data_IF_748361773123
#
_entry.id   IF_748361773123
#
_cell.length_a   1.000
_cell.length_b   1.000
_cell.length_c   1.000
_cell.angle_alpha   90.00
_cell.angle_beta   90.00
_cell.angle_gamma   90.00
#
_symmetry.space_group_name_H-M   'P 1'
#
loop_
_entity.id
_entity.type
_entity.pdbx_description
1 polymer ?
#
# COMPACT_ATOMS: atom_id res chain seq x y z
N UNK A 1 27.06 59.98 24.06
CA UNK A 1 25.43 60.68 24.27
C UNK A 1 25.19 60.34 22.49
N UNK A 2 24.46 59.57 21.67
CA UNK A 2 23.67 58.58 22.46
C UNK A 2 22.50 57.70 20.71
N UNK A 3 23.32 57.35 20.53
CA UNK A 3 22.57 57.42 18.67
C UNK A 3 23.58 56.38 17.88
N UNK A 4 24.67 56.22 18.33
CA UNK A 4 25.23 55.10 17.33
C UNK A 4 25.10 53.22 17.43
N UNK A 5 24.09 52.82 18.58
CA UNK A 5 23.78 51.81 18.81
C UNK A 5 22.26 51.31 18.46
N UNK A 6 21.75 52.44 18.05
CA UNK A 6 20.21 51.90 17.88
C UNK A 6 19.96 51.75 16.19
N UNK A 7 20.82 51.90 15.40
CA UNK A 7 21.01 51.35 13.89
C UNK A 7 21.10 50.45 13.89
N UNK A 8 22.18 49.47 14.40
CA UNK A 8 22.73 48.01 14.17
C UNK A 8 21.33 47.20 14.67
N UNK A 9 20.65 47.17 15.94
CA UNK A 9 19.78 46.44 16.32
C UNK A 9 18.40 46.79 15.00
N UNK A 10 17.99 47.60 14.36
CA UNK A 10 16.89 47.56 13.09
C UNK A 10 17.31 47.15 12.13
N UNK A 11 18.99 46.61 11.96
CA UNK A 11 19.07 45.66 10.41
C UNK A 11 19.01 44.42 10.73
N UNK A 12 19.03 44.07 11.97
CA UNK A 12 19.46 42.38 12.27
C UNK A 12 18.43 41.86 12.22
N UNK A 13 17.41 42.76 12.97
CA UNK A 13 16.00 42.40 12.81
C UNK A 13 15.18 42.77 11.38
N UNK A 14 15.73 43.30 10.53
CA UNK A 14 14.54 43.15 9.26
C UNK A 14 15.05 42.65 8.10
N UNK A 15 16.05 41.39 8.64
CA UNK A 15 16.97 40.29 7.45
C UNK A 15 16.79 39.28 7.95
N UNK A 16 16.41 38.83 9.17
CA UNK A 16 15.84 37.55 10.07
C UNK A 16 14.24 37.59 9.55
N UNK A 17 13.51 38.04 8.78
CA UNK A 17 12.40 38.08 8.10
C UNK A 17 12.32 37.83 6.59
N UNK A 18 13.48 37.62 5.82
CA UNK A 18 13.54 36.80 4.73
C UNK A 18 13.12 35.01 5.34
N UNK A 19 11.76 34.92 5.75
CA UNK A 19 11.38 33.64 5.80
C UNK A 19 11.73 32.69 4.87
N UNK A 20 12.59 31.66 5.31
CA UNK A 20 12.38 30.33 4.80
C UNK A 20 10.73 30.40 4.46
N UNK A 21 10.35 30.68 3.72
CA UNK A 21 8.81 29.61 3.67
C UNK A 21 9.39 28.16 2.76
N UNK A 22 9.41 27.62 4.33
CA UNK A 22 9.21 25.84 4.01
C UNK A 22 7.72 26.39 3.70
N UNK A 23 8.00 25.54 2.03
CA UNK A 23 6.37 25.09 1.33
C UNK A 23 6.50 24.22 2.29
N UNK A 24 5.35 24.31 3.19
CA UNK A 24 4.91 23.21 3.55
C UNK A 24 4.43 22.19 2.09
N UNK A 25 4.25 21.00 1.87
CA UNK A 25 4.27 20.23 0.64
C UNK A 25 3.06 19.26 1.06
N UNK A 26 2.72 18.67 -0.31
CA UNK A 26 1.30 18.39 0.04
C UNK A 26 1.30 16.79 0.15
N UNK A 27 0.44 15.92 0.52
CA UNK A 27 -0.22 14.76 0.97
C UNK A 27 -0.58 13.88 -0.29
N UNK A 28 0.49 12.85 -0.13
CA UNK A 28 0.04 11.62 -1.24
C UNK A 28 -0.30 10.23 -0.52
N UNK A 29 -1.12 9.44 -0.75
CA UNK A 29 -1.53 8.63 0.03
C UNK A 29 -1.44 7.19 -1.25
N UNK A 30 -0.96 6.45 -0.87
CA UNK A 30 -0.68 4.83 -1.76
C UNK A 30 -1.48 3.97 -1.40
N UNK A 31 -2.38 3.69 -2.47
CA UNK A 31 -3.35 1.93 -2.39
C UNK A 31 -2.41 0.83 -3.26
N UNK A 32 -1.64 0.29 -2.17
CA UNK A 32 -0.73 -0.75 -2.41
C UNK A 32 -0.63 -1.64 -3.59
N UNK A 33 -2.24 -1.77 -3.67
CA UNK A 33 -3.02 -2.96 -4.08
C UNK A 33 -4.11 -3.15 -4.92
N UNK A 34 -4.13 -2.50 -6.50
CA UNK A 34 -5.49 -2.17 -7.17
C UNK A 34 -5.71 -4.01 -8.04
N UNK A 35 -7.22 -4.02 -8.05
CA UNK A 35 -7.12 -4.93 -9.38
C UNK A 35 -8.50 -4.26 -10.19
N UNK A 36 -8.27 -5.25 -11.71
CA UNK A 36 -9.50 -4.47 -12.55
C UNK A 36 -9.83 -6.16 -12.41
N UNK A 37 -10.92 -6.51 -13.02
CA UNK A 37 -11.41 -7.80 -13.90
C UNK A 37 -12.44 -8.01 -13.47
N UNK A 38 -12.90 -8.64 -14.59
CA UNK A 38 -14.53 -9.15 -14.61
C UNK A 38 -15.48 -9.57 -13.56
N UNK A 39 -14.13 -10.24 -12.48
CA UNK A 39 -15.09 -11.11 -11.54
C UNK A 39 -14.00 -10.46 -9.91
N UNK A 40 -13.53 -9.68 -9.88
CA UNK A 40 -12.82 -8.87 -8.95
C UNK A 40 -12.38 -7.04 -9.33
N UNK A 41 -13.18 -6.47 -8.47
CA UNK A 41 -12.89 -5.16 -8.22
C UNK A 41 -12.33 -4.53 -7.28
N UNK A 42 -11.98 -3.07 -7.30
CA UNK A 42 -11.44 -2.28 -6.28
C UNK A 42 -12.27 -1.14 -5.78
N UNK A 43 -12.94 -0.70 -5.04
CA UNK A 43 -13.53 0.36 -4.66
C UNK A 43 -12.68 0.63 -3.90
N UNK A 44 -12.20 2.33 -3.86
CA UNK A 44 -11.57 3.05 -3.67
C UNK A 44 -12.08 4.28 -3.16
N UNK A 45 -12.14 4.47 -1.64
CA UNK A 45 -12.34 5.74 -0.93
C UNK A 45 -11.69 6.96 -0.57
N UNK A 46 -11.75 7.88 -0.72
CA UNK A 46 -10.77 9.06 -0.77
C UNK A 46 -11.45 10.21 0.02
N UNK A 47 -10.77 10.67 1.12
CA UNK A 47 -11.38 12.14 2.00
C UNK A 47 -10.09 12.70 2.05
N UNK A 48 -10.42 13.86 1.49
CA UNK A 48 -9.78 15.42 1.61
C UNK A 48 -9.92 16.21 3.14
N UNK A 49 -8.92 16.09 3.70
CA UNK A 49 -9.37 16.97 4.88
C UNK A 49 -8.93 18.43 4.99
N UNK A 50 -8.37 19.38 3.53
CA UNK A 50 -8.17 20.60 3.53
C UNK A 50 -8.67 21.26 2.73
N UNK A 51 -8.62 23.03 3.07
CA UNK A 51 -8.76 23.67 2.26
C UNK A 51 -7.89 24.12 0.87
N UNK A 52 -6.78 24.00 1.05
CA UNK A 52 -5.86 24.42 0.44
C UNK A 52 -5.51 23.53 -0.98
N UNK A 53 -5.77 22.70 -1.05
CA UNK A 53 -6.05 22.34 -2.25
C UNK A 53 -7.63 22.26 -3.09
N UNK A 54 -7.60 22.50 -4.64
CA UNK A 54 -8.56 22.68 -5.14
C UNK A 54 -8.87 21.35 -6.24
N UNK A 55 -7.99 20.36 -6.12
CA UNK A 55 -8.44 19.43 -6.95
C UNK A 55 -7.01 17.72 -6.67
N UNK A 56 -8.14 16.77 -6.65
CA UNK A 56 -6.81 15.92 -6.57
C UNK A 56 -6.41 14.99 -7.49
N UNK A 57 -5.51 14.52 -7.77
CA UNK A 57 -4.40 13.89 -8.84
C UNK A 57 -4.65 12.44 -8.30
N UNK A 58 -4.92 11.79 -9.34
CA UNK A 58 -5.10 10.57 -9.33
C UNK A 58 -3.95 9.54 -10.39
N UNK A 59 -3.06 8.87 -10.39
CA UNK A 59 -2.11 8.20 -10.69
C UNK A 59 -1.90 7.01 -10.58
N UNK A 60 -2.87 6.03 -11.18
CA UNK A 60 -2.39 4.53 -11.69
C UNK A 60 -1.27 4.51 -12.59
N UNK A 61 -0.79 3.36 -11.88
CA UNK A 61 0.63 2.79 -12.32
C UNK A 61 0.27 0.80 -12.19
N UNK A 62 0.19 0.83 -13.81
CA UNK A 62 -0.72 -1.33 -13.26
C UNK A 62 -0.18 -1.89 -14.41
N UNK A 63 -0.35 -3.28 -14.53
CA UNK A 63 0.25 -3.74 -16.13
C UNK A 63 -0.59 -5.23 -15.80
N UNK A 64 -0.44 -5.61 -17.00
CA UNK A 64 -1.43 -6.99 -16.91
C UNK A 64 -1.17 -8.02 -16.12
N UNK A 65 -2.18 -8.70 -15.12
CA UNK A 65 -2.08 -9.28 -13.98
C UNK A 65 -1.26 -10.55 -14.08
N UNK A 66 -0.91 -11.40 -15.33
CA UNK A 66 -0.02 -12.16 -15.74
C UNK A 66 1.65 -11.88 -15.64
N UNK A 67 1.75 -10.62 -15.73
CA UNK A 67 2.87 -10.18 -16.08
C UNK A 67 3.96 -9.58 -15.00
N UNK A 68 4.31 -9.98 -13.86
CA UNK A 68 4.98 -10.08 -12.44
C UNK A 68 6.28 -9.03 -13.28
N UNK A 69 7.11 -9.19 -13.54
CA UNK A 69 7.95 -8.89 -14.18
C UNK A 69 8.44 -7.27 -15.42
N UNK A 70 6.79 -7.57 -16.09
CA UNK A 70 6.94 -6.38 -17.09
C UNK A 70 6.72 -5.04 -16.55
N UNK A 71 7.23 -3.91 -17.22
CA UNK A 71 7.31 -2.78 -17.05
C UNK A 71 5.88 -2.26 -16.34
N UNK A 72 5.07 -1.04 -15.52
CA UNK A 72 3.73 -0.91 -15.88
C UNK A 72 3.41 0.75 -16.72
N UNK A 73 2.39 0.82 -17.05
CA UNK A 73 1.75 1.55 -17.63
C UNK A 73 1.14 2.39 -16.67
N UNK A 74 1.05 3.73 -16.78
CA UNK A 74 0.57 5.23 -16.41
C UNK A 74 -0.67 5.64 -16.80
N UNK A 75 -1.65 5.94 -16.14
CA UNK A 75 -2.52 6.44 -16.48
C UNK A 75 -3.04 7.34 -15.14
N UNK A 76 -2.96 8.94 -15.56
CA UNK A 76 -3.40 9.98 -14.66
C UNK A 76 -4.49 10.99 -14.85
N UNK A 77 -4.74 11.67 -14.14
CA UNK A 77 -6.13 12.37 -14.65
C UNK A 77 -6.15 13.63 -12.68
N UNK A 78 -7.13 14.18 -12.89
CA UNK A 78 -7.52 15.20 -12.07
C UNK A 78 -8.21 15.69 -12.02
N UNK A 79 -9.25 15.52 -10.35
CA UNK A 79 -10.77 15.80 -10.09
C UNK A 79 -10.79 17.07 -9.47
N UNK A 80 -11.86 18.17 -9.19
CA UNK A 80 -11.95 19.02 -8.36
C UNK A 80 -12.48 18.43 -7.09
N UNK A 81 -11.69 18.84 -6.33
CA UNK A 81 -12.08 18.43 -4.48
C UNK A 81 -12.49 19.72 -3.53
N UNK A 82 -13.07 19.40 -2.29
CA UNK A 82 -13.27 20.66 -1.26
C UNK A 82 -12.71 20.04 -0.08
N UNK A 83 -12.78 20.82 1.11
CA UNK A 83 -12.56 20.32 2.22
C UNK A 83 -13.37 19.57 2.72
N UNK A 84 -13.47 18.17 3.38
CA UNK A 84 -14.08 17.42 4.04
C UNK A 84 -14.61 16.54 2.86
N UNK A 85 -14.37 16.87 1.70
CA UNK A 85 -14.78 15.67 0.21
C UNK A 85 -14.64 14.44 0.25
N UNK A 86 -15.55 13.61 0.33
CA UNK A 86 -15.45 12.39 0.39
C UNK A 86 -15.73 12.04 -1.08
N UNK A 87 -14.85 11.19 -1.59
CA UNK A 87 -14.86 10.57 -2.67
C UNK A 87 -15.29 8.84 -2.81
N UNK A 88 -16.22 8.20 -3.44
CA UNK A 88 -16.02 6.19 -3.55
C UNK A 88 -16.00 6.26 -4.79
N UNK A 89 -14.77 5.55 -5.79
CA UNK A 89 -15.67 5.28 -7.08
C UNK A 89 -14.87 3.23 -7.23
N UNK A 90 -15.53 2.92 -8.31
CA UNK A 90 -14.97 1.93 -8.22
C UNK A 90 -13.33 1.56 -9.29
N UNK A 91 -12.84 1.35 -9.32
CA UNK A 91 -11.57 1.34 -10.07
C UNK A 91 -11.58 0.30 -11.96
N UNK A 92 -12.25 -0.66 -11.60
CA UNK A 92 -12.93 -1.52 -12.38
C UNK A 92 -13.71 -0.78 -13.23
N UNK A 93 -14.59 0.13 -12.94
CA UNK A 93 -15.67 0.73 -13.74
C UNK A 93 -17.01 0.20 -14.17
N UNK A 94 -17.02 -0.98 -12.77
CA UNK A 94 -18.03 -2.15 -12.66
C UNK A 94 -19.87 -1.39 -12.60
N UNK A 95 -19.03 -0.28 -11.11
CA UNK A 95 -20.59 0.15 -10.51
C UNK A 95 -20.54 1.81 -10.57
N UNK A 96 -21.28 2.32 -11.41
CA UNK A 96 -21.83 3.43 -11.57
C UNK A 96 -20.87 4.05 -13.11
N UNK A 97 -20.40 2.66 -13.94
CA UNK A 97 -19.64 3.31 -15.02
C UNK A 97 -18.22 3.77 -14.08
N UNK A 98 -18.09 3.50 -13.32
CA UNK A 98 -16.71 3.98 -12.67
C UNK A 98 -16.47 5.78 -12.25
N UNK A 99 -17.99 6.20 -12.44
CA UNK A 99 -18.12 7.72 -11.85
C UNK A 99 -18.30 7.35 -10.40
N UNK A 100 -18.33 8.51 -9.47
CA UNK A 100 -18.67 8.88 -7.73
C UNK A 100 -19.83 7.57 -7.74
N UNK A 101 -19.90 7.26 -6.81
CA UNK A 101 -20.46 6.06 -6.03
C UNK A 101 -21.04 7.18 -4.96
N UNK A 102 -22.39 5.83 -4.23
CA UNK A 102 -23.21 6.68 -3.05
C UNK A 102 -24.06 7.81 -3.39
N UNK A 103 -24.18 8.19 -4.36
CA UNK A 103 -24.89 8.96 -4.93
C UNK A 103 -24.51 10.78 -4.86
N UNK A 104 -23.03 10.51 -4.82
CA UNK A 104 -22.32 11.70 -4.86
C UNK A 104 -22.90 12.26 -6.66
N UNK A 105 -23.67 13.44 -6.21
CA UNK A 105 -24.17 14.43 -7.48
C UNK A 105 -22.99 15.47 -7.65
N UNK A 106 -21.76 15.42 -7.58
CA UNK A 106 -21.01 16.41 -7.95
C UNK A 106 -20.66 15.91 -9.22
N UNK A 107 -20.83 17.08 -10.26
CA UNK A 107 -19.98 16.84 -11.63
C UNK A 107 -18.65 17.22 -11.97
N UNK A 108 -18.33 15.68 -11.88
CA UNK A 108 -16.36 15.50 -11.85
C UNK A 108 -16.08 16.54 -13.39
N UNK A 109 -16.52 16.83 -14.61
CA UNK A 109 -16.56 17.79 -15.56
C UNK A 109 -17.13 16.60 -16.29
N UNK A 110 -17.69 16.81 -17.52
CA UNK A 110 -18.47 15.96 -18.38
C UNK A 110 -18.09 14.86 -19.11
N UNK A 111 -18.73 13.58 -18.68
CA UNK A 111 -17.89 12.19 -18.66
C UNK A 111 -16.45 11.50 -18.48
N UNK A 112 -16.13 12.19 -17.20
CA UNK A 112 -14.59 12.00 -16.89
C UNK A 112 -14.76 11.04 -15.24
N UNK A 113 -14.76 9.75 -15.63
CA UNK A 113 -14.53 8.64 -14.94
C UNK A 113 -13.13 8.57 -13.79
N UNK A 114 -13.39 8.41 -12.76
CA UNK A 114 -12.44 7.33 -11.83
C UNK A 114 -11.72 6.37 -12.23
N UNK A 115 -12.32 5.48 -13.03
CA UNK A 115 -11.90 4.05 -13.46
C UNK A 115 -10.61 3.74 -14.49
N UNK A 116 -10.03 2.81 -13.81
CA UNK A 116 -8.98 2.78 -15.21
C UNK A 116 -9.68 1.97 -16.40
N UNK A 117 -9.14 2.88 -17.47
CA UNK A 117 -9.98 3.05 -18.71
C UNK A 117 -8.92 1.74 -19.53
N UNK A 118 -7.77 0.99 -19.04
CA UNK A 118 -7.09 -0.44 -19.70
C UNK A 118 -8.60 -1.36 -20.03
N UNK A 119 -8.54 -2.23 -21.02
CA UNK A 119 -8.85 -3.33 -20.93
C UNK A 119 -8.01 -4.63 -20.42
N UNK A 120 -9.05 -5.54 -20.29
CA UNK A 120 -8.49 -6.92 -19.29
C UNK A 120 -7.96 -6.73 -18.02
N UNK A 121 -7.37 -7.94 -17.56
CA UNK A 121 -7.24 -7.71 -16.07
C UNK A 121 -6.15 -7.23 -16.12
N UNK A 122 -6.16 -6.02 -14.98
CA UNK A 122 -5.34 -5.33 -14.50
C UNK A 122 -5.23 -5.66 -12.92
N UNK A 123 -3.36 -5.65 -12.50
CA UNK A 123 -3.03 -5.04 -11.15
C UNK A 123 -2.04 -3.93 -11.07
N UNK A 124 -2.53 -3.11 -10.15
CA UNK A 124 -1.30 -2.03 -9.95
C UNK A 124 -1.47 -1.48 -8.71
N UNK A 125 -1.09 0.00 -8.56
CA UNK A 125 -1.50 1.03 -7.36
C UNK A 125 -2.00 2.35 -7.82
N UNK A 126 -2.58 2.69 -6.83
CA UNK A 126 -2.92 3.97 -7.17
C UNK A 126 -2.22 5.13 -6.26
N UNK A 127 -2.08 5.96 -6.21
CA UNK A 127 -1.46 7.25 -5.73
C UNK A 127 -2.11 8.35 -5.92
N UNK A 128 -3.21 8.92 -4.79
CA UNK A 128 -3.70 9.99 -4.92
C UNK A 128 -2.87 11.04 -4.19
N UNK A 129 -2.87 12.54 -4.80
CA UNK A 129 -2.33 13.46 -4.33
C UNK A 129 -2.91 14.51 -4.49
N UNK A 130 -2.53 15.74 -3.46
CA UNK A 130 -3.54 17.48 -3.65
C UNK A 130 -2.27 18.22 -5.17
N UNK A 131 -3.49 19.08 -6.00
CA UNK A 131 -2.96 19.15 -7.08
C UNK A 131 -3.84 20.76 -7.23
N UNK A 132 -3.02 21.49 -8.02
CA UNK A 132 -3.64 22.81 -8.64
C UNK A 132 -4.69 21.83 -9.87
N UNK A 133 -5.34 23.26 -10.74
CA UNK A 133 -5.94 23.19 -11.92
C UNK A 133 -5.00 22.60 -12.87
N UNK A 134 -3.83 22.54 -12.42
CA UNK A 134 -2.81 22.40 -13.77
C UNK A 134 -2.48 20.87 -13.51
N UNK A 135 -2.81 20.16 -12.99
CA UNK A 135 -2.54 18.97 -12.29
C UNK A 135 -1.14 18.87 -11.84
N UNK A 136 -0.41 19.68 -11.18
CA UNK A 136 1.05 20.26 -10.61
C UNK A 136 0.47 19.92 -9.17
N UNK A 137 1.34 19.02 -8.43
CA UNK A 137 1.17 18.59 -6.95
C UNK A 137 0.74 20.11 -5.84
N UNK A 138 -0.16 20.42 -5.07
CA UNK A 138 0.50 21.38 -3.95
C UNK A 138 0.01 20.75 -2.87
N UNK A 139 1.19 21.72 -2.09
CA UNK A 139 1.29 22.15 -0.79
C UNK A 139 -0.26 21.89 0.18
N UNK A 140 -0.54 21.34 1.02
CA UNK A 140 -1.52 21.37 1.63
C UNK A 140 -0.82 21.70 3.75
N UNK A 141 0.48 21.24 3.79
CA UNK A 141 0.47 21.41 5.43
C UNK A 141 0.71 19.82 6.12
N UNK A 142 -0.36 20.16 7.61
CA UNK A 142 -0.65 18.73 7.96
C UNK A 142 -1.50 18.08 8.10
N UNK A 143 -2.75 18.95 7.10
CA UNK A 143 -3.90 18.48 7.03
C UNK A 143 -4.15 17.33 5.78
N UNK A 144 -4.60 16.48 5.80
CA UNK A 144 -4.08 15.27 4.68
C UNK A 144 -5.08 14.53 4.36
N UNK A 145 -4.62 13.51 3.22
CA UNK A 145 -5.57 12.33 2.38
C UNK A 145 -5.55 11.43 3.70
N UNK A 146 -7.00 11.12 3.38
CA UNK A 146 -7.41 9.41 4.42
C UNK A 146 -8.09 9.02 2.82
N UNK A 147 -7.31 7.06 3.23
CA UNK A 147 -8.13 6.43 1.92
C UNK A 147 -8.34 5.06 2.76
N UNK A 148 -9.39 4.43 1.95
CA UNK A 148 -9.94 3.27 2.66
C UNK A 148 -9.92 2.09 0.93
N UNK A 149 -9.60 1.31 0.68
CA UNK A 149 -10.15 0.49 -0.20
C UNK A 149 -10.63 -0.87 0.12
N UNK A 150 -11.86 -1.30 -0.70
CA UNK A 150 -12.20 -2.44 -0.66
C UNK A 150 -11.91 -3.31 -2.18
N UNK A 151 -11.93 -4.28 -2.10
CA UNK A 151 -11.94 -5.63 -2.64
C UNK A 151 -12.76 -6.14 -2.79
N UNK A 152 -13.44 -6.32 -3.72
CA UNK A 152 -14.74 -7.55 -4.22
C UNK A 152 -14.55 -8.30 -5.15
N UNK A 153 -14.45 -9.72 -4.71
CA UNK A 153 -14.66 -10.75 -5.81
C UNK A 153 -16.46 -10.29 -5.70
N UNK A 154 -16.50 -10.23 -7.06
CA UNK A 154 -18.13 -10.18 -7.40
C UNK A 154 -18.48 -11.53 -7.26
N UNK A 155 -18.22 -12.70 -8.09
CA UNK A 155 -18.28 -14.34 -8.51
C UNK A 155 -18.85 -14.82 -6.70
N UNK A 156 -17.65 -14.29 -6.26
CA UNK A 156 -17.60 -15.39 -4.68
C UNK A 156 -18.32 -14.55 -4.17
N UNK A 157 -18.67 -13.74 -4.08
CA UNK A 157 -19.26 -12.34 -3.16
C UNK A 157 -18.25 -12.07 -1.52
N UNK A 158 -17.04 -12.61 -2.29
CA UNK A 158 -15.69 -12.36 -1.07
C UNK A 158 -15.33 -10.49 -0.98
N UNK A 159 -15.35 -10.48 0.18
CA UNK A 159 -14.78 -9.25 -0.18
C UNK A 159 -13.91 -8.66 1.49
N UNK A 160 -12.66 -7.89 0.94
CA UNK A 160 -11.60 -7.34 2.22
C UNK A 160 -11.00 -5.82 1.77
N UNK A 161 -10.88 -5.18 3.26
CA UNK A 161 -10.51 -3.87 3.15
C UNK A 161 -9.15 -3.51 3.14
N UNK A 162 -8.35 -2.01 3.04
CA UNK A 162 -7.47 -2.28 3.78
C UNK A 162 -7.26 -0.28 3.85
N UNK A 163 -6.54 0.02 4.61
CA UNK A 163 -6.18 1.34 4.42
C UNK A 163 -5.24 2.18 3.79
N UNK A 164 -5.36 3.10 2.86
CA UNK A 164 -4.22 3.59 2.51
C UNK A 164 -3.15 3.53 3.15
N UNK A 165 -1.70 3.67 2.77
CA UNK A 165 -0.56 4.21 3.54
C UNK A 165 -0.22 6.19 2.95
N UNK A 166 -0.44 6.66 4.29
CA UNK A 166 -0.04 7.87 4.63
C UNK A 166 1.40 7.70 4.50
N UNK A 167 1.96 8.52 4.01
CA UNK A 167 3.85 9.14 4.06
C UNK A 167 3.71 9.56 5.12
N UNK A 168 4.47 9.09 6.08
CA UNK A 168 4.56 9.69 7.72
C UNK A 168 5.58 10.80 7.83
N UNK A 169 6.35 10.97 6.62
CA UNK A 169 7.62 12.14 7.23
C UNK A 169 7.52 13.58 6.39
N UNK A 170 6.15 13.17 5.11
CA UNK A 170 5.38 13.84 4.47
C UNK A 170 6.65 14.22 2.65
N UNK A 171 6.15 14.53 2.01
CA UNK A 171 6.90 14.81 0.79
C UNK A 171 7.56 14.09 0.34
N UNK A 172 7.51 13.25 -0.68
CA UNK A 172 7.78 13.59 -2.06
C UNK A 172 6.91 11.64 -2.77
N UNK A 173 6.82 11.87 -4.37
CA UNK A 173 6.97 10.40 -4.54
C UNK A 173 8.05 9.51 -4.20
N UNK A 174 8.54 10.03 -2.97
CA UNK A 174 9.50 9.26 -2.62
C UNK A 174 9.51 8.68 -0.79
N UNK A 175 8.83 7.47 -1.02
CA UNK A 175 8.65 6.67 0.26
C UNK A 175 9.98 6.02 0.61
N UNK A 176 10.83 7.51 1.38
CA UNK A 176 12.09 7.47 1.63
C UNK A 176 12.25 6.19 2.64
N UNK A 177 13.51 5.69 2.53
CA UNK A 177 14.34 4.16 3.28
C UNK A 177 14.41 5.29 4.41
N UNK A 178 13.50 5.29 5.49
CA UNK A 178 13.58 5.68 6.87
C UNK A 178 13.42 4.99 7.69
N UNK A 179 14.02 3.56 7.34
CA UNK A 179 13.58 2.88 8.13
C UNK A 179 12.21 1.87 8.06
N UNK A 180 11.19 2.04 7.44
CA UNK A 180 9.97 1.44 6.53
C UNK A 180 10.47 0.18 6.00
N UNK A 181 11.35 -0.12 6.54
CA UNK A 181 11.56 -1.60 5.64
C UNK A 181 10.33 -2.54 5.46
N UNK A 182 10.38 -3.04 4.66
CA UNK A 182 9.20 -4.47 4.31
C UNK A 182 8.32 -4.70 5.47
N UNK A 183 7.54 -3.13 5.20
CA UNK A 183 6.29 -3.79 5.91
C UNK A 183 5.28 -4.70 5.07
N UNK A 184 5.25 -6.27 5.91
CA UNK A 184 4.37 -6.80 6.01
C UNK A 184 3.01 -6.14 6.82
N UNK A 185 2.23 -5.66 6.45
CA UNK A 185 1.03 -4.90 6.96
C UNK A 185 0.79 -6.04 7.26
N UNK A 186 0.39 -7.06 8.53
CA UNK A 186 -0.02 -7.87 8.89
C UNK A 186 -1.36 -6.48 10.12
N UNK A 187 -2.28 -6.60 10.40
CA UNK A 187 -2.97 -5.28 11.05
C UNK A 187 -2.94 -5.57 12.18
N UNK A 188 -1.93 -6.42 12.85
CA UNK A 188 -1.26 -6.26 14.77
C UNK A 188 -0.06 -5.47 14.28
N UNK A 189 -0.27 -3.86 14.11
CA UNK A 189 0.75 -2.91 14.39
C UNK A 189 1.02 -3.62 15.97
N UNK A 190 1.49 -4.31 16.47
CA UNK A 190 2.51 -4.13 17.75
C UNK A 190 3.02 -3.16 18.14
N UNK A 191 2.35 -1.90 18.41
CA UNK A 191 2.97 -0.63 18.38
C UNK A 191 2.91 -1.08 20.23
N UNK A 192 4.46 -1.00 20.23
CA UNK A 192 4.46 -0.79 21.89
C UNK A 192 3.67 0.20 22.33
N UNK A 193 3.35 -0.54 23.68
CA UNK A 193 2.61 0.87 24.59
C UNK A 193 3.46 2.11 25.25
N UNK A 194 3.77 2.96 24.68
CA UNK A 194 4.62 3.98 25.11
C UNK A 194 4.35 4.24 26.53
N UNK A 195 5.72 4.14 27.32
CA UNK A 195 5.83 3.63 28.45
C UNK A 195 5.30 5.83 28.89
N UNK A 196 5.22 6.75 28.18
CA UNK A 196 5.34 7.74 28.72
C UNK A 196 3.97 8.00 28.50
N UNK A 197 2.56 8.23 29.92
CA UNK A 197 1.32 8.66 29.76
C UNK A 197 1.23 9.91 28.86
N UNK A 198 0.53 9.54 27.73
CA UNK A 198 -0.10 10.92 27.19
C UNK A 198 0.34 11.08 25.58
N UNK A 199 1.15 10.31 25.26
CA UNK A 199 1.79 9.90 23.68
C UNK A 199 0.99 8.65 23.30
N UNK A 200 0.78 8.68 21.94
CA UNK A 200 0.46 7.56 21.16
C UNK A 200 1.44 6.79 20.53
N UNK A 201 0.71 5.72 20.65
CA UNK A 201 1.65 4.20 20.91
C UNK A 201 2.76 4.82 20.09
N UNK A 202 4.51 4.51 20.53
CA UNK A 202 4.95 4.38 19.15
C UNK A 202 5.67 3.32 18.31
N UNK A 203 5.20 3.08 17.68
CA UNK A 203 5.29 2.00 16.43
C UNK A 203 6.81 2.12 15.79
N UNK A 204 8.21 1.31 16.25
CA UNK A 204 9.04 0.94 15.87
C UNK A 204 9.33 0.95 14.30
N UNK A 205 10.01 1.72 13.36
CA UNK A 205 10.16 1.42 11.95
C UNK A 205 11.21 -0.03 11.93
N UNK A 206 10.72 -1.10 11.21
CA UNK A 206 11.70 -1.80 11.34
C UNK A 206 13.02 -1.72 10.44
N UNK A 207 14.00 -1.78 10.31
CA UNK A 207 15.18 -1.49 9.48
C UNK A 207 14.93 -2.40 8.10
N UNK A 208 15.41 -1.62 7.36
CA UNK A 208 15.71 -2.68 5.97
C UNK A 208 15.94 -3.57 6.11
N UNK A 209 15.94 -4.70 5.93
CA UNK A 209 16.36 -6.54 5.92
C UNK A 209 15.48 -7.14 7.18
N UNK A 210 14.56 -6.47 8.22
CA UNK A 210 13.85 -7.00 8.95
C UNK A 210 12.78 -8.00 8.53
N UNK A 211 12.82 -9.32 8.73
CA UNK A 211 11.72 -10.17 8.58
C UNK A 211 10.62 -10.37 8.87
N UNK A 212 9.81 -10.01 8.85
CA UNK A 212 8.32 -9.90 9.09
C UNK A 212 7.46 -11.06 9.04
N UNK A 213 7.37 -12.04 10.46
CA UNK A 213 6.63 -12.91 10.70
C UNK A 213 4.94 -13.00 9.87
N UNK A 214 4.95 -13.91 9.08
CA UNK A 214 2.99 -14.04 8.65
C UNK A 214 2.67 -15.52 9.24
N UNK A 215 1.61 -15.95 9.81
CA UNK A 215 1.14 -17.37 9.74
C UNK A 215 0.57 -17.49 8.46
N UNK A 216 0.11 -18.83 7.88
CA UNK A 216 -0.62 -19.17 6.88
C UNK A 216 -1.48 -20.27 7.33
N UNK A 217 -2.53 -20.78 6.57
CA UNK A 217 -3.17 -22.21 6.57
C UNK A 217 -3.12 -22.87 5.87
N UNK A 218 -3.46 -24.36 5.63
CA UNK A 218 -2.88 -25.43 4.97
C UNK A 218 -3.05 -25.39 3.94
N UNK A 219 -1.86 -25.26 3.00
CA UNK A 219 -2.41 -24.94 1.68
C UNK A 219 -3.29 -26.20 0.59
N UNK A 220 -3.72 -27.35 0.74
CA UNK A 220 -4.94 -28.14 0.08
C UNK A 220 -6.27 -27.50 0.51
N UNK A 221 -6.26 -26.91 1.80
CA UNK A 221 -7.72 -26.24 2.57
C UNK A 221 -7.69 -24.37 1.88
N UNK A 222 -6.90 -23.91 2.27
CA UNK A 222 -6.81 -22.45 2.03
C UNK A 222 -5.51 -21.77 0.74
N UNK A 223 -5.46 -20.81 0.29
CA UNK A 223 -4.78 -20.69 -0.45
C UNK A 223 -4.16 -19.02 -0.11
N UNK A 224 -3.07 -19.21 0.20
CA UNK A 224 -2.39 -17.95 0.42
C UNK A 224 -1.70 -16.81 -0.34
N UNK A 225 -2.05 -16.05 -0.95
CA UNK A 225 -1.78 -15.21 -1.73
C UNK A 225 -0.91 -13.57 -0.86
N UNK A 226 -0.01 -13.38 -1.86
CA UNK A 226 1.05 -11.82 -1.53
C UNK A 226 0.58 -11.23 -2.43
N UNK A 227 -0.10 -9.88 -2.41
CA UNK A 227 0.19 -8.75 -3.32
C UNK A 227 1.45 -8.30 -2.78
N UNK A 228 2.19 -7.52 -3.30
CA UNK A 228 3.80 -6.82 -3.20
C UNK A 228 3.95 -5.75 -4.44
N UNK A 229 4.13 -4.75 -3.17
CA UNK A 229 4.36 -3.44 -4.16
C UNK A 229 5.81 -2.68 -4.00
N UNK A 230 6.73 -2.35 -4.28
CA UNK A 230 8.08 -1.96 -4.14
C UNK A 230 7.83 -0.26 -3.66
N UNK A 231 7.98 0.15 -3.08
CA UNK A 231 8.17 1.79 -2.81
C UNK A 231 9.36 2.01 -2.86
N UNK A 232 9.63 3.60 -3.00
CA UNK A 232 10.69 4.30 -3.46
C UNK A 232 10.34 5.80 -3.89
N UNK A 233 11.46 6.24 -4.64
CA UNK A 233 11.28 7.67 -4.73
C UNK A 233 10.96 7.63 -6.31
N UNK A 234 10.28 8.87 -6.84
CA UNK A 234 9.12 8.56 -8.54
C UNK A 234 8.62 7.31 -8.56
N UNK A 235 7.73 7.00 -7.12
CA UNK A 235 6.75 6.14 -7.90
C UNK A 235 5.23 6.88 -8.79
N UNK A 236 5.84 8.15 -8.80
CA UNK A 236 4.48 8.55 -9.78
C UNK A 236 5.72 8.29 -11.31
N UNK A 237 6.56 8.56 -11.79
CA UNK A 237 7.84 8.46 -12.66
C UNK A 237 8.17 7.29 -13.12
N UNK A 238 8.45 6.29 -12.10
CA UNK A 238 9.45 5.09 -12.26
C UNK A 238 8.75 3.75 -11.64
N UNK A 239 9.68 2.73 -12.77
CA UNK A 239 9.10 1.52 -12.52
C UNK A 239 10.22 0.71 -11.30
N UNK A 240 9.87 1.16 -10.01
CA UNK A 240 10.42 0.30 -8.91
C UNK A 240 10.48 -1.32 -9.12
N UNK A 241 11.69 -1.50 -8.58
CA UNK A 241 11.79 -2.89 -8.63
C UNK A 241 12.15 -3.33 -7.14
N UNK A 242 11.54 -4.73 -6.81
CA UNK A 242 11.90 -5.57 -5.70
C UNK A 242 11.96 -6.77 -5.92
N UNK A 243 12.47 -7.64 -4.62
CA UNK A 243 13.10 -9.01 -4.67
C UNK A 243 13.25 -9.54 -3.44
N UNK A 244 11.71 -10.40 -3.27
CA UNK A 244 11.48 -11.01 -2.30
C UNK A 244 11.31 -12.78 -2.56
N UNK A 245 11.30 -12.33 -0.73
CA UNK A 245 11.24 -14.19 -0.73
C UNK A 245 10.60 -14.61 0.31
N UNK A 246 10.15 -15.52 0.72
CA UNK A 246 10.00 -16.32 2.18
C UNK A 246 10.79 -17.27 2.69
N UNK A 247 10.97 -16.90 4.19
CA UNK A 247 11.94 -17.76 4.83
C UNK A 247 11.71 -18.29 5.94
N UNK A 248 12.72 -19.02 7.11
CA UNK A 248 12.10 -20.00 8.24
C UNK A 248 12.45 -18.73 9.08
N UNK A 249 13.94 -18.61 9.42
CA UNK A 249 14.53 -17.57 9.93
C UNK A 249 15.65 -16.98 9.63
N UNK A 250 15.85 -15.37 9.80
CA UNK A 250 17.04 -14.71 9.48
C UNK A 250 17.88 -14.78 10.70
N UNK A 251 19.23 -15.65 10.59
CA UNK A 251 20.02 -15.57 11.75
C UNK A 251 21.45 -14.77 11.48
N UNK A 252 21.31 -14.72 10.13
CA UNK A 252 22.40 -13.61 10.37
C UNK A 252 22.09 -13.20 8.47
N UNK A 253 22.72 -11.86 7.68
CA UNK A 253 21.95 -11.64 6.15
C UNK A 253 23.02 -12.60 5.69
N UNK A 254 24.26 -13.57 6.40
CA UNK A 254 24.92 -14.20 5.08
C UNK A 254 24.06 -15.78 5.22
N UNK A 255 23.42 -16.48 6.01
CA UNK A 255 22.76 -17.52 5.99
C UNK A 255 21.28 -17.55 6.07
N UNK A 256 20.08 -17.12 5.29
CA UNK A 256 19.13 -17.60 4.90
C UNK A 256 18.97 -19.10 5.50
N UNK A 257 18.45 -19.49 6.56
CA UNK A 257 17.86 -21.26 6.73
C UNK A 257 16.97 -20.99 5.73
N UNK A 258 16.89 -21.40 4.51
CA UNK A 258 15.46 -21.92 3.68
C UNK A 258 14.80 -22.85 4.63
N UNK A 259 13.45 -22.23 3.98
CA UNK A 259 12.54 -23.18 4.74
C UNK A 259 11.13 -22.23 5.13
N UNK A 260 10.09 -23.03 5.56
CA UNK A 260 8.99 -22.89 6.09
C UNK A 260 8.95 -23.44 7.26
N UNK A 261 8.25 -23.11 8.46
CA UNK A 261 7.77 -23.75 9.75
C UNK A 261 6.42 -24.46 9.56
N UNK A 262 5.81 -25.71 9.52
CA UNK A 262 5.18 -26.31 9.98
C UNK A 262 4.35 -25.71 11.82
N UNK A 263 3.30 -25.37 11.76
CA UNK A 263 2.12 -25.23 12.85
C UNK A 263 2.81 -26.10 13.94
N UNK A 264 3.05 -27.69 14.03
CA UNK A 264 3.87 -28.35 14.69
C UNK A 264 4.98 -28.03 15.61
N UNK A 265 5.61 -26.68 14.73
CA UNK A 265 6.98 -25.95 15.50
C UNK A 265 8.43 -27.34 14.61
N UNK A 266 7.96 -28.58 13.52
CA UNK A 266 9.03 -28.86 12.68
C UNK A 266 9.26 -27.91 12.05
N UNK A 267 10.58 -28.15 11.24
CA UNK A 267 11.41 -26.78 10.40
C UNK A 267 10.79 -27.68 9.05
N UNK A 268 10.18 -27.17 8.32
CA UNK A 268 9.83 -27.92 6.68
C UNK A 268 11.39 -27.77 5.75
N UNK A 269 11.99 -28.42 5.51
CA UNK A 269 13.02 -28.46 4.82
C UNK A 269 12.64 -28.27 3.92
N UNK A 270 13.03 -27.18 2.34
CA UNK A 270 12.89 -27.19 1.01
C UNK A 270 13.93 -26.03 1.10
N UNK A 271 14.12 -25.72 -0.55
CA UNK A 271 14.53 -24.22 -1.27
C UNK A 271 13.27 -23.58 -1.33
N UNK A 272 14.02 -22.16 -1.01
CA UNK A 272 12.66 -21.08 -1.04
C UNK A 272 13.28 -20.32 -2.26
N UNK A 273 12.26 -19.91 -2.94
CA UNK A 273 12.48 -19.00 -4.29
C UNK A 273 12.13 -17.80 -4.27
N UNK A 274 13.18 -16.68 -4.65
CA UNK A 274 13.01 -15.76 -4.80
C UNK A 274 12.16 -15.34 -5.87
N UNK A 275 11.54 -13.78 -5.59
CA UNK A 275 10.55 -13.53 -6.87
C UNK A 275 10.93 -12.21 -7.02
N UNK A 276 11.42 -12.10 -8.26
CA UNK A 276 11.60 -10.40 -8.91
C UNK A 276 10.56 -10.11 -9.36
N UNK A 277 10.14 -8.94 -9.18
CA UNK A 277 8.79 -8.02 -9.27
C UNK A 277 9.08 -6.45 -10.08
N UNK A 278 8.64 -5.96 -10.95
CA UNK A 278 8.25 -4.77 -10.92
C UNK A 278 7.15 -3.87 -10.99
N UNK A 279 7.22 -2.93 -10.08
CA UNK A 279 6.42 -1.97 -9.64
C UNK A 279 5.06 -2.92 -8.90
N UNK A 280 4.23 -3.73 -9.29
CA UNK A 280 3.33 -4.25 -8.41
C UNK A 280 3.89 -5.85 -8.49
N UNK A 281 3.31 -7.25 -7.94
CA UNK A 281 2.73 -8.37 -8.16
C UNK A 281 1.84 -9.10 -7.34
N UNK A 282 1.28 -10.07 -7.52
CA UNK A 282 0.65 -11.11 -6.88
C UNK A 282 1.03 -12.26 -6.82
N UNK A 283 1.68 -13.25 -5.95
CA UNK A 283 2.40 -14.49 -5.99
C UNK A 283 1.40 -15.12 -5.08
N UNK A 284 1.49 -16.71 -5.39
CA UNK A 284 0.95 -17.31 -4.13
C UNK A 284 1.35 -18.23 -3.32
N UNK A 285 1.09 -18.58 -2.19
CA UNK A 285 2.42 -19.29 -1.12
C UNK A 285 3.11 -20.44 -2.02
N UNK A 286 2.69 -21.02 -2.94
CA UNK A 286 3.12 -22.06 -3.58
C UNK A 286 4.42 -21.54 -4.86
N UNK A 287 4.17 -20.71 -4.91
CA UNK A 287 5.47 -19.94 -5.88
C UNK A 287 6.27 -19.62 -5.00
N UNK A 288 6.79 -19.65 -3.76
CA UNK A 288 8.20 -19.33 -3.35
C UNK A 288 8.27 -20.33 -1.89
N UNK A 289 7.40 -22.06 -2.90
CA UNK A 289 7.53 -23.35 -2.16
C UNK A 289 8.55 -23.95 -2.93
N UNK A 290 9.51 -24.75 -2.74
CA UNK A 290 9.51 -26.02 -3.08
C UNK A 290 8.47 -27.32 -2.60
N UNK A 291 8.20 -28.36 -3.44
CA UNK A 291 7.38 -29.41 -3.22
C UNK A 291 7.94 -30.24 -1.85
N UNK A 292 8.69 -30.13 -1.78
CA UNK A 292 9.63 -30.87 -0.07
C UNK A 292 8.74 -29.62 0.97
N UNK A 293 9.26 -28.76 0.71
CA UNK A 293 8.39 -27.49 1.78
C UNK A 293 6.92 -27.55 2.12
N UNK A 294 6.32 -27.85 0.67
CA UNK A 294 4.74 -28.08 0.74
C UNK A 294 4.61 -29.08 0.88
N UNK A 295 5.25 -30.33 0.56
CA UNK A 295 4.52 -31.55 1.70
C UNK A 295 4.83 -31.66 3.05
N UNK A 296 5.38 -30.78 3.08
CA UNK A 296 5.76 -30.63 5.29
C UNK A 296 4.93 -29.92 5.59
N UNK A 297 3.97 -29.02 5.18
CA UNK A 297 3.04 -28.18 5.39
C UNK A 297 1.74 -27.93 5.09
N UNK A 298 1.34 -29.32 4.18
CA UNK A 298 0.58 -29.04 3.06
C UNK A 298 -0.95 -28.91 4.15
N UNK A 299 -0.77 -29.85 4.90
CA UNK A 299 -1.97 -30.58 5.87
C UNK A 299 -2.12 -29.80 7.22
N UNK A 300 -0.69 -29.20 7.56
CA UNK A 300 -0.88 -28.07 8.98
C UNK A 300 -0.66 -26.82 8.68
N UNK A 301 -0.69 -26.29 7.63
CA UNK A 301 -0.65 -25.01 7.49
C UNK A 301 0.88 -24.69 8.34
N UNK A 302 0.79 -23.39 8.51
CA UNK A 302 2.54 -22.92 9.20
C UNK A 302 2.62 -21.48 9.62
N UNK A 303 4.01 -21.49 9.70
CA UNK A 303 4.07 -20.15 9.72
C UNK A 303 5.61 -19.90 8.99
N UNK A 304 5.97 -18.69 8.49
CA UNK A 304 7.14 -18.27 8.07
C UNK A 304 7.67 -16.62 7.61
N UNK A 305 8.81 -16.02 7.55
CA UNK A 305 8.96 -14.58 7.75
C UNK A 305 9.00 -14.29 6.04
N UNK A 306 8.21 -12.84 5.94
CA UNK A 306 8.60 -12.47 4.09
C UNK A 306 9.53 -11.70 4.62
N UNK A 307 10.71 -11.68 3.41
CA UNK A 307 11.72 -11.16 3.46
C UNK A 307 12.29 -10.57 2.09
N UNK A 308 12.26 -9.11 2.27
CA UNK A 308 13.15 -8.19 0.91
C UNK A 308 14.54 -8.24 0.75
N UNK A 309 14.73 -9.43 -0.38
CA UNK A 309 15.96 -9.74 -0.48
C UNK A 309 17.06 -8.31 -1.53
N UNK A 310 16.42 -7.92 -1.73
CA UNK A 310 16.93 -6.27 -2.77
C UNK A 310 17.08 -5.28 -1.73
N UNK A 311 18.57 -4.66 -2.02
CA UNK A 311 19.28 -3.30 -1.89
C UNK A 311 18.92 -2.22 -2.04
N UNK A 312 17.80 -2.01 -2.86
CA UNK A 312 17.17 -0.81 -3.35
C UNK A 312 15.90 -0.11 -3.05
N UNK A 313 15.41 -0.71 -3.15
CA UNK A 313 13.73 -0.46 -2.59
C UNK A 313 13.32 -1.47 -1.64
N UNK A 314 12.25 -0.79 -0.82
CA UNK A 314 11.37 -0.94 0.29
C UNK A 314 10.27 -1.99 -0.52
N UNK A 315 9.21 -3.19 0.26
CA UNK A 315 8.40 -3.15 -0.77
C UNK A 315 7.25 -3.16 1.19
N UNK A 316 6.14 -2.88 0.28
CA UNK A 316 4.81 -3.22 0.96
C UNK A 316 4.04 -4.39 0.50
N UNK A 317 3.42 -5.18 1.35
CA UNK A 317 3.04 -6.50 1.43
C UNK A 317 1.88 -6.87 2.30
N UNK A 318 0.57 -7.13 1.41
CA UNK A 318 -0.57 -7.96 1.95
C UNK A 318 -1.24 -8.90 1.37
N UNK A 319 -1.09 -9.68 2.77
CA UNK A 319 -1.41 -10.89 2.53
C UNK A 319 -3.22 -11.38 2.72
N UNK A 320 -3.48 -12.18 1.51
CA UNK A 320 -4.75 -12.15 1.62
C UNK A 320 -4.99 -14.31 1.76
N UNK A 321 -5.91 -15.19 2.13
CA UNK A 321 -6.23 -15.79 2.15
C UNK A 321 -7.44 -16.49 2.13
N UNK A 322 -7.71 -17.70 1.66
CA UNK A 322 -9.18 -17.84 1.00
C UNK A 322 -9.44 -19.46 0.94
N UNK A 323 -10.48 -19.76 1.11
CA UNK A 323 -10.91 -21.50 0.69
C UNK A 323 -10.89 -22.07 -0.13
N UNK A 324 -10.38 -23.47 -0.57
CA UNK A 324 -11.08 -23.57 -2.12
C UNK A 324 -11.92 -24.16 -2.39
N UNK A 325 -12.61 -24.65 -1.80
CA UNK A 325 -13.34 -25.36 -1.94
C UNK A 325 -14.53 -25.83 -0.91
N UNK A 326 -14.88 -24.42 0.10
CA UNK A 326 -15.89 -24.62 0.87
C UNK A 326 -16.78 -24.11 0.70
N UNK A 327 -18.24 -24.38 0.26
CA UNK A 327 -19.39 -22.88 -0.07
C UNK A 327 -19.93 -22.92 1.40
N UNK A 328 -19.77 -23.24 2.50
CA UNK A 328 -20.21 -22.72 3.89
C UNK A 328 -19.01 -21.73 4.71
N UNK A 329 -18.04 -21.69 4.04
CA UNK A 329 -16.56 -20.58 4.29
C UNK A 329 -16.18 -19.78 2.98
N UNK A 330 -17.26 -19.39 1.92
CA UNK A 330 -17.10 -18.77 0.77
C UNK A 330 -16.66 -17.39 1.10
N UNK A 331 -15.25 -16.99 1.61
CA UNK A 331 -14.70 -15.49 1.68
C UNK A 331 -13.02 -16.03 2.00
N UNK A 332 -12.65 -14.74 2.07
CA UNK A 332 -10.98 -14.33 2.37
C UNK A 332 -11.58 -14.71 4.03
N UNK A 333 -10.51 -15.12 4.90
CA UNK A 333 -10.67 -15.20 6.38
C UNK A 333 -9.12 -14.59 6.34
N UNK A 334 -9.05 -13.10 6.53
CA UNK A 334 -7.74 -12.54 7.35
C UNK A 334 -7.12 -11.22 6.53
N UNK A 335 -6.83 -10.26 6.56
CA UNK A 335 -6.05 -9.05 6.72
C UNK A 335 -7.46 -7.74 6.07
N UNK A 336 -8.37 -8.25 5.80
CA UNK A 336 -9.42 -6.99 5.60
C UNK A 336 -10.28 -6.98 6.41
N UNK A 337 -11.44 -6.26 6.87
CA UNK A 337 -12.26 -6.55 7.82
C UNK A 337 -13.26 -7.40 6.77
N UNK A 338 -13.92 -8.02 7.42
CA UNK A 338 -15.10 -9.00 6.51
C UNK A 338 -16.32 -8.17 6.67
N UNK A 339 -16.81 -7.49 5.84
CA UNK A 339 -18.05 -6.57 5.80
C UNK A 339 -19.39 -7.26 5.89
N UNK A 340 -19.76 -8.83 5.32
CA UNK A 340 -20.59 -9.76 5.45
C UNK A 340 -19.72 -11.01 5.73
N UNK A 341 -20.41 -11.34 6.40
CA UNK A 341 -19.78 -13.02 6.79
C UNK A 341 -21.65 -13.01 7.19
N UNK A 342 -22.12 -13.96 6.47
CA UNK A 342 -23.83 -14.11 6.80
C UNK A 342 -23.39 -15.37 7.90
N UNK A 343 -24.47 -15.63 9.15
CA UNK A 343 -23.86 -16.58 9.79
C UNK A 343 -24.54 -18.60 9.06
#
# INVERSE_FOLDING_TARGET
>A
MKYKAVFLIVFVCFMSGLLFSKTTKADTILFPYIVKSDTVTTLISVVNKTLSASYLKYIYRHKDANQPVANCDVTSFKRPTSENDLISFDVAGRFNEGNALFNDTNSYMYGDTFHLKDTGVKRGYLLVTHSNNLGERVSVGSEGLYGEAVIIDVVTGGAWGYRAINDREREDYTFTDTGTGSALYTIEEACIPNPIYGEPPYCYPSTPGESRTFIFFPPNEWVTRFFVTPIGNGMDTENLTGRVNVVSKIISPAAPLGGVYGRGGGYAMGDTFAKDLTCVAAFDLVDFMDSTARAAVENIGGWAYFYNLGLTNPVVIYKLEYVLNNSAYGGTINNGYCLSCSP
#
